data_IF_399092541029
#
_entry.id   IF_399092541029
#
_cell.length_a   1.000
_cell.length_b   1.000
_cell.length_c   1.000
_cell.angle_alpha   90.00
_cell.angle_beta   90.00
_cell.angle_gamma   90.00
#
_symmetry.space_group_name_H-M   'P 1'
#
loop_
_entity.id
_entity.type
_entity.pdbx_description
1 polymer ?
#
# COMPACT_ATOMS: atom_id res chain seq x y z
N UNK A 1 27.46 18.63 -12.85
CA UNK A 1 27.70 18.71 -12.06
C UNK A 1 26.80 17.42 -10.90
N UNK A 2 27.48 16.26 -10.67
CA UNK A 2 26.92 14.97 -10.21
C UNK A 2 26.62 15.08 -8.21
N UNK A 3 25.97 15.50 -8.45
CA UNK A 3 25.74 15.70 -6.15
C UNK A 3 26.01 14.29 -6.24
N UNK A 4 27.27 14.56 -4.83
CA UNK A 4 28.17 13.44 -4.68
C UNK A 4 26.84 13.50 -3.47
N UNK A 5 26.25 12.11 -3.19
CA UNK A 5 25.73 11.95 -2.26
C UNK A 5 26.66 11.44 -1.35
N UNK A 6 26.39 11.40 -0.17
CA UNK A 6 27.94 11.01 0.54
C UNK A 6 27.21 9.72 1.62
N UNK A 7 27.76 8.62 1.29
CA UNK A 7 27.70 7.43 1.63
C UNK A 7 27.44 7.34 2.85
N UNK A 8 26.71 8.02 3.71
CA UNK A 8 25.97 7.81 5.22
C UNK A 8 25.10 6.01 4.85
N UNK A 9 25.24 4.86 5.33
CA UNK A 9 24.35 3.69 5.13
C UNK A 9 23.34 4.06 5.34
N UNK A 10 22.38 4.76 4.76
CA UNK A 10 20.98 5.30 5.53
C UNK A 10 20.38 4.28 5.57
N UNK A 11 19.47 4.21 6.34
CA UNK A 11 18.26 3.18 6.53
C UNK A 11 17.58 2.81 5.51
N UNK A 12 17.16 1.80 4.52
CA UNK A 12 16.30 1.51 3.65
C UNK A 12 14.91 1.33 4.22
N UNK A 13 14.02 1.90 3.23
CA UNK A 13 12.83 2.28 3.62
C UNK A 13 12.03 1.19 2.51
N UNK A 14 10.43 0.47 3.11
CA UNK A 14 9.97 0.16 1.92
C UNK A 14 8.80 0.85 1.46
N UNK A 15 8.83 0.75 0.05
CA UNK A 15 7.73 1.52 -0.67
C UNK A 15 7.14 0.46 -1.25
N UNK A 16 5.72 0.83 -1.16
CA UNK A 16 4.57 0.02 -1.52
C UNK A 16 3.33 0.33 -2.34
N UNK A 17 2.74 0.08 -3.10
CA UNK A 17 1.81 0.73 -4.05
C UNK A 17 0.48 -0.21 -3.66
N UNK A 18 -0.52 0.57 -3.35
CA UNK A 18 -2.18 -0.56 -3.49
C UNK A 18 -2.67 -0.35 -5.01
N UNK A 19 -2.38 -1.62 -5.29
CA UNK A 19 -2.98 -1.51 -7.44
C UNK A 19 -4.42 -1.53 -6.97
N UNK A 20 -5.15 -0.48 -7.12
CA UNK A 20 -6.88 -0.25 -7.28
C UNK A 20 -6.53 0.95 -8.35
N UNK A 21 -7.83 0.93 -9.15
CA UNK A 21 -8.28 1.91 -10.12
C UNK A 21 -8.93 3.02 -9.15
N UNK A 22 -9.45 4.12 -9.17
CA UNK A 22 -9.96 5.23 -8.99
C UNK A 22 -11.56 5.14 -8.45
N UNK A 23 -12.14 3.70 -8.88
CA UNK A 23 -13.27 3.88 -8.64
C UNK A 23 -13.30 2.41 -7.37
N UNK A 24 -12.56 2.11 -7.16
CA UNK A 24 -11.79 0.79 -6.59
C UNK A 24 -12.35 0.90 -4.57
N UNK A 25 -12.01 2.71 -4.56
CA UNK A 25 -11.82 3.18 -3.36
C UNK A 25 -12.98 2.72 -2.34
N UNK A 26 -13.16 2.60 -1.30
CA UNK A 26 -13.91 2.05 -0.17
C UNK A 26 -14.72 3.13 0.09
N UNK A 27 -14.22 4.42 0.17
CA UNK A 27 -15.35 5.57 0.22
C UNK A 27 -16.34 5.64 -1.06
N UNK A 28 -16.15 5.09 -1.77
CA UNK A 28 -17.21 5.22 -3.12
C UNK A 28 -17.93 4.04 -3.31
N UNK A 29 -18.11 3.17 -2.93
CA UNK A 29 -18.58 1.71 -2.66
C UNK A 29 -20.25 1.59 -2.63
N UNK A 30 -20.64 2.85 -2.03
CA UNK A 30 -22.04 2.67 -2.21
C UNK A 30 -22.63 4.08 -3.54
N UNK A 31 -21.82 4.47 -3.82
CA UNK A 31 -21.79 4.81 -5.59
C UNK A 31 -21.30 4.11 -6.91
N UNK A 32 -20.43 3.23 -6.63
CA UNK A 32 -19.97 2.38 -7.60
C UNK A 32 -19.65 1.12 -6.93
N UNK A 33 -21.05 0.42 -6.92
CA UNK A 33 -21.36 -0.67 -6.52
C UNK A 33 -20.28 -1.76 -7.15
N UNK A 34 -19.78 -2.95 -6.94
CA UNK A 34 -19.02 -3.93 -7.27
C UNK A 34 -19.69 -4.63 -8.62
N UNK A 35 -20.39 -4.88 -8.97
CA UNK A 35 -21.14 -5.72 -10.29
C UNK A 35 -21.46 -4.65 -11.27
N UNK A 36 -20.64 -3.49 -11.00
CA UNK A 36 -20.53 -2.26 -12.12
C UNK A 36 -19.27 -1.99 -12.35
N UNK A 37 -17.98 -2.81 -11.88
CA UNK A 37 -16.47 -2.59 -12.30
C UNK A 37 -16.05 -2.78 -13.62
N UNK A 38 -17.08 -3.80 -14.08
CA UNK A 38 -16.91 -3.98 -15.57
C UNK A 38 -16.96 -2.99 -16.77
N UNK A 39 -17.94 -2.24 -16.11
CA UNK A 39 -18.48 -0.97 -17.37
C UNK A 39 -18.10 0.16 -16.87
N UNK A 40 -17.02 0.16 -16.08
CA UNK A 40 -16.36 1.78 -15.63
C UNK A 40 -15.03 2.05 -16.43
N UNK A 41 -14.91 2.90 -17.31
CA UNK A 41 -13.60 3.29 -17.65
C UNK A 41 -12.00 2.69 -16.99
N UNK A 42 -11.62 2.25 -16.55
CA UNK A 42 -10.50 2.27 -16.23
C UNK A 42 -9.13 3.04 -16.53
N UNK A 43 -8.77 2.92 -15.29
CA UNK A 43 -7.14 3.85 -15.63
C UNK A 43 -5.96 3.42 -15.03
N UNK A 44 -6.32 2.29 -14.35
CA UNK A 44 -5.03 1.86 -13.70
C UNK A 44 -3.86 1.58 -14.81
N UNK A 45 -4.18 0.88 -15.89
CA UNK A 45 -2.92 0.72 -16.96
C UNK A 45 -2.08 1.38 -16.84
N UNK A 46 -2.55 2.98 -17.20
CA UNK A 46 -2.07 4.26 -17.72
C UNK A 46 -1.27 4.71 -16.18
N UNK A 47 -2.06 4.47 -15.48
CA UNK A 47 -1.21 4.96 -13.80
C UNK A 47 -0.18 4.19 -13.46
N UNK A 48 -0.18 2.74 -13.83
CA UNK A 48 0.92 2.54 -13.63
C UNK A 48 1.73 2.15 -14.18
N UNK A 49 1.87 2.40 -15.71
CA UNK A 49 3.09 2.67 -16.81
C UNK A 49 3.86 3.85 -16.03
N UNK A 50 2.60 4.80 -15.80
CA UNK A 50 3.17 6.15 -14.89
C UNK A 50 4.33 5.94 -13.83
N UNK A 51 4.22 4.95 -12.58
CA UNK A 51 4.48 4.45 -11.48
C UNK A 51 5.69 3.85 -12.29
N UNK A 52 5.29 2.35 -13.10
CA UNK A 52 6.83 2.12 -13.06
C UNK A 52 7.55 2.58 -13.90
N UNK A 53 7.71 3.77 -14.74
CA UNK A 53 8.56 4.34 -15.11
C UNK A 53 9.17 5.47 -14.50
N UNK A 54 8.36 5.90 -13.12
CA UNK A 54 9.07 6.92 -11.93
C UNK A 54 10.25 6.20 -11.37
N UNK A 55 9.57 5.12 -11.07
CA UNK A 55 10.51 3.96 -10.07
C UNK A 55 12.17 3.75 -10.63
N UNK A 56 11.77 3.39 -12.56
CA UNK A 56 12.88 3.57 -12.57
C UNK A 56 13.76 4.71 -13.15
N UNK A 57 13.64 5.55 -13.23
CA UNK A 57 14.02 7.12 -13.28
C UNK A 57 14.99 6.91 -11.77
N UNK A 58 14.50 6.42 -11.29
CA UNK A 58 15.14 6.67 -9.77
C UNK A 58 15.84 5.43 -9.26
N UNK A 59 15.88 4.22 -9.78
CA UNK A 59 16.76 2.82 -9.60
C UNK A 59 15.68 2.59 -8.47
N UNK A 60 14.65 2.32 -8.27
CA UNK A 60 13.64 2.36 -6.90
C UNK A 60 13.14 0.70 -7.14
N UNK A 61 13.30 -0.06 -6.14
CA UNK A 61 12.49 -1.39 -6.48
C UNK A 61 11.03 -1.15 -5.44
N UNK A 62 9.99 -1.95 -5.58
CA UNK A 62 8.66 -1.25 -4.81
C UNK A 62 8.11 -2.71 -4.61
N UNK A 63 7.12 -2.83 -3.88
CA UNK A 63 6.13 -4.02 -3.46
C UNK A 63 4.76 -3.64 -3.96
N UNK A 64 3.42 -4.39 -4.85
CA UNK A 64 2.81 -3.98 -5.39
C UNK A 64 1.47 -4.65 -4.83
N UNK A 65 1.09 -4.64 -3.85
CA UNK A 65 -0.21 -4.89 -3.27
C UNK A 65 -1.19 -4.58 -4.52
N UNK A 66 -1.63 -5.81 -4.99
CA UNK A 66 -2.66 -6.20 -6.56
C UNK A 66 -3.72 -6.18 -6.06
N UNK A 67 -4.91 -6.25 -6.38
CA UNK A 67 -6.01 -6.96 -6.22
C UNK A 67 -5.85 -8.00 -7.17
N UNK A 68 -6.55 -9.09 -6.67
CA UNK A 68 -6.68 -10.47 -7.94
C UNK A 68 -7.96 -9.97 -9.32
N UNK A 69 -8.63 -9.12 -8.93
CA UNK A 69 -9.83 -8.85 -10.13
C UNK A 69 -9.12 -7.76 -11.23
N UNK A 70 -8.01 -7.09 -10.74
CA UNK A 70 -6.99 -6.12 -11.29
C UNK A 70 -6.17 -7.16 -12.41
N UNK A 71 -5.76 -8.32 -11.43
CA UNK A 71 -4.74 -9.51 -12.09
C UNK A 71 -5.25 -10.26 -13.41
N UNK A 72 -6.51 -10.40 -13.14
CA UNK A 72 -7.52 -10.92 -14.28
C UNK A 72 -7.51 -10.02 -15.50
N UNK A 73 -7.76 -9.35 -15.10
CA UNK A 73 -8.42 -8.74 -16.24
C UNK A 73 -7.26 -7.79 -17.06
N UNK A 74 -5.91 -7.67 -16.42
CA UNK A 74 -4.73 -7.05 -17.04
C UNK A 74 -3.49 -7.77 -16.43
N UNK A 75 -3.34 -8.84 -17.07
CA UNK A 75 -2.60 -10.00 -16.59
C UNK A 75 -1.09 -9.46 -17.22
N UNK A 76 -1.24 -8.21 -18.17
CA UNK A 76 0.17 -7.84 -18.78
C UNK A 76 0.74 -7.04 -17.80
N UNK A 77 -0.54 -6.37 -16.97
CA UNK A 77 0.50 -5.67 -16.24
C UNK A 77 0.95 -6.20 -14.89
N UNK A 78 0.82 -7.33 -14.22
CA UNK A 78 1.18 -7.81 -13.52
C UNK A 78 2.87 -8.39 -14.25
N UNK A 79 2.41 -8.97 -14.87
CA UNK A 79 4.08 -9.49 -15.72
C UNK A 79 4.89 -8.34 -15.73
N UNK A 80 4.28 -6.94 -15.98
CA UNK A 80 5.53 -5.72 -16.25
C UNK A 80 5.82 -5.44 -14.76
N UNK A 81 5.32 -5.48 -13.30
CA UNK A 81 5.49 -5.50 -12.41
C UNK A 81 6.90 -6.49 -12.05
N UNK A 82 6.47 -7.20 -12.21
CA UNK A 82 7.82 -8.64 -11.80
C UNK A 82 9.02 -8.71 -12.76
N UNK A 83 8.56 -8.62 -13.98
CA UNK A 83 9.79 -8.14 -15.17
C UNK A 83 10.46 -6.99 -14.76
N UNK A 84 10.03 -5.77 -14.12
CA UNK A 84 10.57 -4.98 -13.55
C UNK A 84 11.51 -5.02 -12.40
N UNK A 85 11.10 -6.43 -11.94
CA UNK A 85 12.15 -6.50 -10.62
C UNK A 85 11.22 -6.31 -8.87
N UNK A 86 10.30 -5.42 -9.23
CA UNK A 86 9.14 -5.84 -8.02
C UNK A 86 8.80 -6.49 -7.28
N UNK A 87 8.62 -6.68 -6.18
CA UNK A 87 7.84 -7.68 -5.24
C UNK A 87 6.51 -7.49 -5.77
N UNK A 88 5.52 -8.31 -6.16
CA UNK A 88 4.10 -8.64 -6.52
C UNK A 88 3.33 -9.44 -4.99
N UNK A 89 2.52 -8.55 -4.22
CA UNK A 89 2.03 -8.99 -2.98
C UNK A 89 0.29 -9.18 -3.01
N UNK A 90 -0.49 -9.38 -2.53
CA UNK A 90 -1.64 -9.67 -2.22
C UNK A 90 -2.35 -8.46 -1.67
N UNK A 91 -3.71 -7.90 -2.79
CA UNK A 91 -4.32 -6.86 -1.54
C UNK A 91 -5.93 -7.17 -2.07
N UNK A 92 -5.79 -8.66 -1.20
CA UNK A 92 -7.29 -9.55 -1.31
C UNK A 92 -7.85 -9.61 -2.81
N UNK A 93 -9.07 -9.98 -3.23
CA UNK A 93 -9.69 -10.58 -4.54
C UNK A 93 -10.13 -9.40 -5.25
N UNK A 94 -11.50 -8.49 -4.64
CA UNK A 94 -12.23 -7.37 -5.16
C UNK A 94 -12.09 -6.24 -3.88
N UNK A 95 -11.06 -6.02 -3.43
CA UNK A 95 -11.29 -4.99 -2.10
C UNK A 95 -12.39 -5.32 -1.25
N UNK A 96 -12.90 -6.14 -0.76
CA UNK A 96 -13.76 -6.76 0.53
C UNK A 96 -12.97 -6.57 1.50
N UNK A 97 -13.32 -5.86 2.54
CA UNK A 97 -12.50 -5.92 3.91
C UNK A 97 -12.70 -6.50 4.69
N UNK A 98 -11.71 -7.35 5.24
CA UNK A 98 -11.64 -7.85 6.32
C UNK A 98 -12.90 -8.23 7.33
N UNK A 99 -12.82 -6.23 7.81
CA UNK A 99 -13.95 -6.29 8.92
C UNK A 99 -15.36 -6.66 8.57
N UNK A 100 -15.41 -6.93 7.29
CA UNK A 100 -17.01 -6.89 6.66
C UNK A 100 -17.37 -8.16 6.10
N UNK A 101 -16.71 -9.37 6.21
CA UNK A 101 -16.41 -10.65 5.61
C UNK A 101 -16.29 -11.49 7.63
N UNK A 102 -16.97 -12.83 6.95
CA UNK A 102 -16.42 -14.07 8.34
C UNK A 102 -15.07 -14.89 8.03
N UNK A 103 -14.37 -15.36 8.86
CA UNK A 103 -13.57 -16.36 8.27
C UNK A 103 -13.49 -17.06 7.21
N UNK A 104 -14.90 -17.69 7.00
CA UNK A 104 -14.26 -18.86 5.60
C UNK A 104 -14.50 -18.08 4.62
N UNK A 105 -14.91 -16.62 4.65
CA UNK A 105 -15.27 -16.20 3.09
C UNK A 105 -13.84 -15.36 3.06
N UNK A 106 -13.45 -14.72 3.87
CA UNK A 106 -11.96 -13.72 4.39
C UNK A 106 -10.77 -14.81 3.51
N UNK A 107 -11.18 -16.13 4.49
CA UNK A 107 -9.87 -16.98 4.14
C UNK A 107 -10.13 -17.61 2.32
N UNK A 108 -11.56 -17.57 1.84
CA UNK A 108 -11.16 -18.03 0.53
C UNK A 108 -10.84 -16.92 -0.25
N UNK A 109 -11.29 -15.77 0.03
CA UNK A 109 -11.00 -14.28 -1.00
C UNK A 109 -9.30 -13.93 -1.07
N UNK A 110 -8.78 -14.49 0.23
CA UNK A 110 -6.96 -14.16 -0.04
C UNK A 110 -6.52 -15.20 -0.33
N UNK A 111 -7.26 -16.35 -0.65
CA UNK A 111 -6.64 -17.89 -1.20
C UNK A 111 -6.82 -17.37 -2.47
N UNK A 112 -7.84 -17.15 -3.10
CA UNK A 112 -8.21 -17.01 -4.57
C UNK A 112 -6.78 -15.86 -4.97
N UNK A 113 -7.21 -14.73 -4.84
CA UNK A 113 -6.10 -13.58 -4.86
C UNK A 113 -4.94 -14.19 -4.46
N UNK A 114 -4.45 -14.44 -3.99
CA UNK A 114 -2.92 -15.48 -4.37
C UNK A 114 -2.72 -16.08 -4.91
N UNK A 115 -3.66 -17.39 -5.39
CA UNK A 115 -3.57 -18.09 -6.34
C UNK A 115 -3.98 -17.23 -8.02
N UNK A 116 -4.36 -16.82 -7.92
CA UNK A 116 -4.59 -15.93 -9.16
C UNK A 116 -3.26 -15.12 -9.47
N UNK A 117 -2.61 -14.17 -8.51
CA UNK A 117 -1.75 -13.51 -8.36
C UNK A 117 -0.40 -14.42 -8.73
N UNK A 118 -0.26 -15.42 -8.29
CA UNK A 118 1.06 -16.71 -8.76
C UNK A 118 0.76 -17.23 -10.13
N UNK A 119 -0.36 -17.64 -10.47
CA UNK A 119 -0.56 -18.27 -11.90
C UNK A 119 -0.20 -17.32 -13.06
N UNK A 120 -0.61 -16.16 -12.78
CA UNK A 120 0.13 -14.93 -13.83
C UNK A 120 1.27 -14.61 -13.56
N UNK A 121 1.88 -14.55 -12.20
CA UNK A 121 3.17 -13.95 -12.43
C UNK A 121 4.30 -14.83 -12.19
N UNK A 122 4.00 -15.98 -12.15
CA UNK A 122 4.91 -17.23 -11.95
C UNK A 122 5.63 -17.53 -10.79
N UNK A 123 5.60 -16.61 -10.15
CA UNK A 123 6.38 -16.02 -8.73
C UNK A 123 5.59 -16.20 -7.73
N UNK A 124 5.92 -16.42 -6.27
CA UNK A 124 5.71 -16.49 -5.06
C UNK A 124 5.10 -15.90 -4.57
N UNK A 125 3.88 -15.46 -3.74
CA UNK A 125 3.28 -14.01 -3.38
C UNK A 125 3.44 -14.38 -2.02
N UNK A 126 4.36 -13.49 -1.51
CA UNK A 126 4.77 -13.74 0.40
C UNK A 126 3.79 -12.72 0.96
N UNK A 127 3.50 -11.54 0.63
CA UNK A 127 2.74 -10.07 1.15
C UNK A 127 1.36 -10.21 0.76
N UNK A 128 0.54 -9.48 1.93
CA UNK A 128 -1.01 -9.08 2.06
C UNK A 128 -0.80 -8.10 2.79
N UNK A 129 -1.90 -7.63 1.93
CA UNK A 129 -2.62 -6.24 2.77
C UNK A 129 -4.33 -5.96 2.59
N UNK A 130 -4.69 -5.58 3.77
CA UNK A 130 -6.22 -5.76 4.00
C UNK A 130 -6.41 -4.59 3.20
N UNK A 131 -7.56 -4.43 2.16
CA UNK A 131 -8.38 -3.47 1.82
C UNK A 131 -8.41 -2.39 3.12
N UNK A 132 -8.54 -1.11 2.70
CA UNK A 132 -8.38 -0.27 3.65
C UNK A 132 -7.80 -0.10 4.84
N UNK A 133 -6.84 -1.21 5.12
CA UNK A 133 -6.25 -1.98 6.74
C UNK A 133 -7.87 -2.14 7.90
N UNK A 134 -8.27 -3.32 7.03
CA UNK A 134 -9.53 -3.50 7.91
C UNK A 134 -9.30 -4.64 8.56
N UNK A 135 -7.86 -4.92 9.15
CA UNK A 135 -7.58 -6.10 10.56
C UNK A 135 -7.43 -5.19 11.42
N UNK A 136 -8.18 -5.52 12.59
CA UNK A 136 -7.24 -4.82 13.63
C UNK A 136 -7.97 -5.12 14.73
N UNK A 137 -8.15 -4.75 16.31
CA UNK A 137 -8.76 -5.31 17.65
C UNK A 137 -10.08 -6.19 17.45
N UNK A 138 -10.88 -5.54 16.64
CA UNK A 138 -12.40 -6.12 16.38
C UNK A 138 -12.34 -7.82 15.44
N UNK A 139 -11.15 -8.34 14.34
CA UNK A 139 -11.37 -9.21 13.83
C UNK A 139 -9.62 -9.96 14.17
N UNK A 140 -9.38 -10.08 14.85
CA UNK A 140 -7.29 -10.50 15.12
C UNK A 140 -7.68 -12.47 14.21
N UNK A 141 -8.79 -12.69 14.05
CA UNK A 141 -8.70 -13.73 13.80
C UNK A 141 -8.17 -14.18 12.24
N UNK A 142 -8.35 -12.50 11.67
CA UNK A 142 -7.69 -12.22 9.96
C UNK A 142 -6.78 -12.85 9.98
N UNK A 143 -5.19 -12.43 11.01
CA UNK A 143 -4.32 -12.66 10.72
C UNK A 143 -4.09 -14.46 10.91
N UNK A 144 -4.87 -15.45 11.43
CA UNK A 144 -5.00 -16.45 11.41
C UNK A 144 -5.18 -17.12 9.68
N UNK A 145 -6.31 -16.57 9.28
CA UNK A 145 -6.41 -16.65 8.08
C UNK A 145 -5.36 -16.29 6.54
N UNK A 146 -4.69 -15.24 7.27
CA UNK A 146 -3.28 -14.76 6.21
C UNK A 146 -2.37 -16.13 6.47
N UNK A 147 -1.84 -16.72 7.75
CA UNK A 147 -1.14 -17.38 7.86
C UNK A 147 -1.34 -18.56 6.97
N UNK A 148 -2.70 -18.98 7.36
CA UNK A 148 -3.29 -20.16 6.80
C UNK A 148 -3.51 -20.40 5.26
N UNK A 149 -3.66 -18.80 4.76
CA UNK A 149 -3.28 -18.82 2.98
C UNK A 149 -1.73 -19.05 2.48
N UNK A 150 -0.70 -19.17 3.47
CA UNK A 150 0.97 -19.31 3.17
C UNK A 150 0.99 -17.80 2.79
N UNK A 151 0.92 -17.00 3.73
CA UNK A 151 1.18 -15.48 3.53
C UNK A 151 2.60 -15.31 4.72
N UNK A 152 3.22 -14.46 4.29
CA UNK A 152 4.96 -14.66 5.27
C UNK A 152 4.96 -13.11 5.79
N UNK A 153 4.19 -12.33 5.03
CA UNK A 153 3.55 -11.15 6.16
C UNK A 153 2.47 -10.12 5.57
N UNK A 154 2.17 -9.70 6.78
CA UNK A 154 1.31 -9.01 6.11
C UNK A 154 0.91 -7.53 6.51
N UNK A 155 0.81 -5.90 5.81
CA UNK A 155 0.72 -5.00 6.15
C UNK A 155 -0.52 -4.01 6.12
N UNK A 156 -1.38 -4.68 7.15
CA UNK A 156 -2.70 -4.29 7.53
C UNK A 156 -2.93 -3.51 8.30
N UNK A 157 -2.45 -2.93 9.29
CA UNK A 157 -2.58 -2.43 10.47
C UNK A 157 -1.90 -0.75 10.35
N UNK A 158 -2.70 0.56 10.50
CA UNK A 158 -2.49 1.57 10.57
C UNK A 158 -2.45 1.99 12.38
N UNK A 159 -1.49 2.15 13.00
CA UNK A 159 -1.25 2.54 14.28
C UNK A 159 -1.97 4.01 14.43
N UNK A 160 -3.06 4.59 13.96
CA UNK A 160 -3.36 5.74 13.85
C UNK A 160 -5.22 5.88 14.37
N UNK A 161 -5.51 6.93 15.24
CA UNK A 161 -6.69 6.97 15.37
C UNK A 161 -7.62 7.57 14.01
N UNK A 162 -8.40 6.64 13.44
CA UNK A 162 -8.90 7.01 11.96
C UNK A 162 -10.87 6.95 12.33
N UNK A 163 -11.42 7.48 11.13
CA UNK A 163 -12.69 7.18 11.14
C UNK A 163 -13.44 6.24 10.42
N UNK A 164 -12.43 5.52 9.32
CA UNK A 164 -12.78 4.67 9.06
C UNK A 164 -11.89 3.58 8.81
N UNK A 165 -10.82 3.60 9.81
CA UNK A 165 -9.73 1.95 9.98
C UNK A 165 -8.56 2.81 10.89
N UNK A 166 -7.83 1.86 11.48
CA UNK A 166 -6.60 2.66 12.44
C UNK A 166 -6.96 1.60 13.13
N UNK A 167 -5.69 1.25 14.30
CA UNK A 167 -5.13 0.55 15.57
C UNK A 167 -4.57 1.09 16.35
N UNK A 168 -5.23 2.48 16.66
CA UNK A 168 -4.14 3.58 17.64
C UNK A 168 -3.00 2.64 18.66
N UNK A 169 -3.50 1.98 19.12
CA UNK A 169 -2.83 1.34 20.60
C UNK A 169 -1.82 0.24 20.25
N UNK A 170 -2.05 -0.15 18.82
CA UNK A 170 -1.08 -1.66 18.16
C UNK A 170 0.04 -0.90 17.80
N UNK A 171 1.05 -1.96 18.05
CA UNK A 171 2.41 -1.78 17.32
C UNK A 171 2.98 -0.94 16.57
N UNK A 172 3.97 -0.09 16.51
CA UNK A 172 4.21 1.06 15.22
C UNK A 172 5.21 0.24 14.59
N UNK A 173 6.01 -0.33 14.80
CA UNK A 173 7.28 -1.25 13.99
C UNK A 173 7.12 -2.90 13.53
N UNK A 174 7.97 -3.50 12.46
CA UNK A 174 7.08 -4.65 12.51
C UNK A 174 7.72 -5.69 13.42
N UNK A 175 6.55 -7.02 13.59
CA UNK A 175 6.09 -6.97 14.53
C UNK A 175 5.63 -8.84 14.31
N UNK A 176 6.06 -9.99 14.82
CA UNK A 176 5.37 -11.11 14.77
C UNK A 176 3.92 -11.34 15.74
N UNK A 177 3.25 -11.20 14.45
CA UNK A 177 1.60 -11.43 15.18
C UNK A 177 0.97 -13.08 15.02
N UNK A 178 2.01 -13.76 14.57
CA UNK A 178 1.24 -15.32 14.47
C UNK A 178 2.76 -16.01 14.13
N UNK A 179 3.18 -17.56 14.67
CA UNK A 179 4.36 -18.12 13.97
C UNK A 179 4.42 -17.76 12.76
N UNK A 180 5.35 -17.37 12.17
CA UNK A 180 6.07 -17.29 10.73
C UNK A 180 5.01 -16.02 10.03
N UNK A 181 4.55 -15.48 10.68
CA UNK A 181 4.16 -14.58 10.14
C UNK A 181 3.68 -12.84 10.93
N UNK A 182 5.00 -11.93 9.89
CA UNK A 182 5.23 -10.76 10.53
C UNK A 182 4.08 -9.97 10.04
N UNK A 183 3.59 -8.59 10.97
CA UNK A 183 3.17 -7.66 10.45
C UNK A 183 3.78 -6.70 10.45
N UNK A 184 3.74 -5.82 9.35
CA UNK A 184 4.73 -4.67 8.77
C UNK A 184 3.67 -3.30 9.05
N UNK A 185 3.61 -2.67 10.15
CA UNK A 185 2.60 -1.67 9.99
C UNK A 185 2.71 -0.07 9.42
N UNK A 186 1.98 0.34 8.46
CA UNK A 186 2.15 1.85 7.79
C UNK A 186 2.49 2.78 8.69
N UNK A 187 3.74 3.28 8.61
CA UNK A 187 4.48 4.02 9.60
C UNK A 187 3.21 5.27 10.01
N UNK A 188 4.04 5.35 11.41
CA UNK A 188 3.37 6.60 12.16
C UNK A 188 4.55 7.01 12.76
N UNK A 189 5.29 8.49 12.88
CA UNK A 189 5.57 9.17 14.07
C UNK A 189 4.47 9.31 14.92
N UNK A 190 5.74 9.43 16.31
CA UNK A 190 5.17 9.19 17.59
C UNK A 190 5.57 10.67 18.36
N UNK A 191 4.33 11.62 18.44
CA UNK A 191 4.44 12.98 18.66
C UNK A 191 3.07 13.56 19.97
N UNK A 192 3.73 14.34 20.74
CA UNK A 192 2.26 14.73 21.77
C UNK A 192 1.62 13.40 22.54
N UNK A 193 2.04 12.38 22.41
CA UNK A 193 1.81 11.18 23.18
C UNK A 193 0.57 10.40 21.95
N UNK A 194 0.66 10.95 20.52
CA UNK A 194 -0.26 10.21 19.81
C UNK A 194 0.92 9.99 18.59
N UNK A 195 0.61 8.91 17.79
CA UNK A 195 0.62 8.32 16.70
C UNK A 195 -0.16 9.54 15.83
N UNK A 196 1.05 9.98 15.15
CA UNK A 196 0.41 10.95 13.90
C UNK A 196 0.95 10.13 12.15
N UNK A 197 0.01 10.18 11.63
CA UNK A 197 0.11 9.51 10.27
C UNK A 197 1.50 10.02 9.94
N UNK A 198 2.32 8.84 8.62
CA UNK A 198 3.95 9.77 8.28
C UNK A 198 3.67 8.67 6.70
N UNK A 199 3.07 7.72 6.58
CA UNK A 199 3.22 6.76 5.50
C UNK A 199 2.41 6.75 4.05
N UNK A 200 1.52 7.39 4.41
CA UNK A 200 0.21 7.21 3.39
C UNK A 200 0.24 8.34 2.27
N UNK A 201 -0.18 7.90 1.10
CA UNK A 201 -0.59 8.82 0.07
C UNK A 201 -1.12 10.03 0.44
N UNK A 202 -2.82 9.82 0.88
CA UNK A 202 -3.99 10.81 1.18
C UNK A 202 -3.27 11.75 2.65
N UNK A 203 -2.39 11.53 3.55
CA UNK A 203 -1.84 12.10 4.31
C UNK A 203 -0.65 13.40 3.60
N UNK A 204 0.31 12.53 2.76
CA UNK A 204 1.20 13.08 1.70
C UNK A 204 0.46 14.14 0.71
N UNK A 205 -0.02 14.12 0.48
CA UNK A 205 -1.36 15.05 -0.05
C UNK A 205 -1.44 16.13 0.46
N UNK A 206 -2.22 15.91 1.42
CA UNK A 206 -2.66 16.77 2.46
C UNK A 206 -1.28 17.85 3.22
N UNK A 207 -0.76 17.21 3.68
CA UNK A 207 0.28 18.19 4.65
C UNK A 207 1.58 18.46 3.61
N UNK A 208 2.63 20.07 4.02
CA UNK A 208 3.36 19.85 2.90
C UNK A 208 4.12 19.35 2.89
N UNK A 209 5.10 19.11 2.26
CA UNK A 209 6.14 17.67 2.12
C UNK A 209 7.44 17.68 3.11
N UNK A 210 7.48 18.68 4.18
CA UNK A 210 8.26 18.75 4.69
C UNK A 210 7.91 18.13 5.90
N UNK A 211 6.56 18.20 6.23
CA UNK A 211 6.63 16.94 7.37
C UNK A 211 6.44 15.72 6.88
N UNK A 212 6.05 15.02 5.92
CA UNK A 212 6.35 13.58 5.86
C UNK A 212 7.92 13.85 5.79
N UNK A 213 8.50 14.21 4.93
CA UNK A 213 10.47 13.97 4.66
C UNK A 213 11.10 14.14 6.28
N UNK A 214 10.15 15.15 7.39
CA UNK A 214 10.88 15.15 8.63
C UNK A 214 10.50 14.02 9.23
N UNK A 215 9.06 13.70 9.25
CA UNK A 215 8.21 12.08 9.67
C UNK A 215 9.18 11.17 9.82
N UNK A 216 9.71 10.63 8.06
CA UNK A 216 10.10 9.52 8.17
C UNK A 216 11.43 9.53 8.72
N UNK A 217 12.51 10.80 8.36
CA UNK A 217 13.77 11.19 9.17
C UNK A 217 14.04 10.94 10.51
N UNK A 218 13.02 11.17 11.35
CA UNK A 218 12.13 10.93 12.94
C UNK A 218 12.58 9.32 12.62
N UNK A 219 11.83 8.65 12.14
CA UNK A 219 12.15 7.37 12.07
C UNK A 219 13.16 6.40 11.99
N UNK A 220 13.43 6.88 10.69
CA UNK A 220 14.75 6.01 10.46
C UNK A 220 16.29 6.69 11.59
N UNK A 221 16.23 7.79 12.11
CA UNK A 221 17.20 8.35 12.95
C UNK A 221 17.10 8.22 14.48
N UNK A 222 15.70 8.66 14.99
CA UNK A 222 15.26 8.42 16.44
C UNK A 222 14.57 6.78 16.86
N UNK A 223 14.03 6.40 15.77
CA UNK A 223 13.37 5.81 16.17
C UNK A 223 14.81 3.89 15.64
N UNK A 224 15.07 4.32 14.97
CA UNK A 224 16.12 3.53 14.21
C UNK A 224 15.29 2.24 13.19
N UNK A 225 14.25 2.52 13.19
CA UNK A 225 13.54 1.98 11.84
C UNK A 225 13.21 2.42 10.64
N UNK A 226 12.92 1.66 10.24
CA UNK A 226 12.54 1.26 8.03
C UNK A 226 11.11 1.89 8.38
N UNK A 227 10.95 3.09 7.93
CA UNK A 227 9.91 3.15 6.99
C UNK A 227 9.10 2.70 5.77
N UNK A 228 7.36 2.28 6.15
CA UNK A 228 7.38 1.88 4.87
C UNK A 228 6.21 2.70 4.37
N UNK A 229 6.12 3.42 3.42
CA UNK A 229 5.22 4.10 2.99
C UNK A 229 4.11 3.48 2.01
N UNK A 230 2.80 4.37 1.69
CA UNK A 230 2.15 3.63 0.32
C UNK A 230 1.41 4.45 -0.08
N UNK A 231 0.96 4.43 -1.29
CA UNK A 231 0.10 5.14 -2.18
C UNK A 231 -0.31 4.05 -3.40
N UNK A 232 -1.42 4.67 -4.17
CA UNK A 232 -2.19 4.29 -4.75
C UNK A 232 -1.98 4.47 -6.23
N UNK A 233 -2.50 4.05 -7.58
CA UNK A 233 -1.85 4.37 -8.88
C UNK A 233 -2.97 5.69 -9.47
N UNK A 234 -4.09 5.79 -8.90
CA UNK A 234 -5.20 6.75 -8.92
C UNK A 234 -4.49 8.72 -8.28
N UNK A 235 -3.61 8.40 -7.30
CA UNK A 235 -3.22 9.57 -7.31
C UNK A 235 -2.31 10.06 -7.89
N UNK A 236 -1.97 10.02 -8.64
CA UNK A 236 -0.98 10.12 -9.96
C UNK A 236 -2.02 10.45 -11.01
N UNK A 237 -3.13 10.89 -11.37
CA UNK A 237 -4.02 10.55 -12.70
C UNK A 237 -4.92 11.96 -11.88
N UNK A 238 -4.38 13.05 -11.87
CA UNK A 238 -5.18 14.30 -11.47
C UNK A 238 -6.91 14.91 -12.52
N UNK A 239 -6.31 13.65 -14.22
CA UNK A 239 -7.36 13.85 -14.71
C UNK A 239 -8.84 12.38 -14.81
N UNK A 240 -8.54 11.65 -13.25
CA UNK A 240 -9.20 10.67 -13.17
C UNK A 240 -10.63 11.60 -13.27
N UNK A 241 -11.60 10.43 -13.34
CA UNK A 241 -12.99 10.99 -13.60
C UNK A 241 -13.50 11.70 -12.10
N UNK A 242 -14.59 12.96 -12.04
CA UNK A 242 -14.96 12.84 -10.87
C UNK A 242 -16.26 11.81 -10.68
N UNK A 243 -16.48 10.99 -9.51
CA UNK A 243 -17.92 10.32 -8.89
C UNK A 243 -18.19 11.32 -8.44
N UNK A 244 -19.63 11.06 -9.16
CA UNK A 244 -21.04 11.88 -8.57
C UNK A 244 -21.74 11.37 -7.08
N UNK A 245 -22.00 12.21 -6.44
CA UNK A 245 -22.99 11.38 -4.72
C UNK A 245 -22.25 11.37 -3.92
N UNK A 246 -20.82 10.84 -3.74
CA UNK A 246 -19.82 10.79 -2.49
C UNK A 246 -19.91 12.09 -1.71
N UNK A 247 -20.25 12.29 -0.43
CA UNK A 247 -20.20 13.16 0.47
C UNK A 247 -18.89 14.29 0.38
N UNK A 248 -19.04 15.68 0.74
CA UNK A 248 -17.88 16.37 0.53
C UNK A 248 -16.63 16.13 1.38
N UNK A 249 -16.78 15.23 2.16
CA UNK A 249 -15.63 14.81 2.99
C UNK A 249 -14.87 13.60 1.88
N UNK A 250 -15.58 12.86 1.54
CA UNK A 250 -14.71 12.08 0.51
C UNK A 250 -14.43 12.39 -0.63
N UNK A 251 -15.08 13.24 -1.52
CA UNK A 251 -14.51 13.94 -2.54
C UNK A 251 -13.13 15.14 -2.13
N UNK A 252 -13.27 15.49 -1.34
CA UNK A 252 -12.14 16.45 -0.80
C UNK A 252 -10.92 15.26 -0.59
N UNK A 253 -10.87 14.07 0.37
CA UNK A 253 -9.95 13.60 0.69
C UNK A 253 -8.89 12.64 -0.46
N UNK A 254 -10.15 12.36 -1.62
CA UNK A 254 -9.75 11.74 -2.79
C UNK A 254 -9.49 12.80 -3.97
N UNK A 255 -9.52 13.82 -4.04
CA UNK A 255 -9.64 14.83 -5.23
C UNK A 255 -8.10 15.90 -4.50
N UNK A 256 -8.13 15.86 -3.42
CA UNK A 256 -7.03 16.51 -2.92
C UNK A 256 -5.67 16.71 -3.22
N UNK A 257 -5.25 17.50 -4.05
CA UNK A 257 -3.85 17.78 -4.52
C UNK A 257 -3.21 16.44 -5.65
N UNK A 258 -4.09 16.07 -6.01
CA UNK A 258 -3.63 14.83 -6.87
C UNK A 258 -2.31 15.55 -7.76
N UNK A 259 -2.92 16.64 -8.33
CA UNK A 259 -1.62 17.34 -9.20
C UNK A 259 -0.05 17.93 -9.15
N UNK A 260 0.09 17.52 -7.62
CA UNK A 260 1.37 17.39 -6.97
C UNK A 260 2.01 16.62 -6.43
N UNK A 261 1.39 15.58 -6.72
CA UNK A 261 1.31 14.30 -6.02
C UNK A 261 3.04 13.73 -6.98
N UNK A 262 3.23 13.45 -8.17
CA UNK A 262 4.58 13.21 -9.24
C UNK A 262 5.56 14.09 -8.43
N UNK A 263 5.18 15.18 -8.39
CA UNK A 263 6.44 16.09 -7.95
C UNK A 263 7.05 15.74 -6.42
N UNK A 264 5.73 15.42 -5.77
CA UNK A 264 6.20 15.04 -4.41
C UNK A 264 7.07 13.53 -4.26
N UNK A 265 6.55 12.95 -5.23
CA UNK A 265 7.02 11.32 -5.12
C UNK A 265 8.33 11.69 -5.44
N UNK A 266 8.55 12.16 -6.68
CA UNK A 266 10.14 12.71 -7.31
C UNK A 266 10.77 12.80 -6.32
N UNK A 267 10.63 13.96 -5.11
CA UNK A 267 11.08 14.27 -4.51
C UNK A 267 11.51 13.30 -2.97
N UNK A 268 10.29 12.66 -2.81
CA UNK A 268 10.36 11.05 -1.74
C UNK A 268 11.21 10.23 -2.12
N UNK A 269 11.41 9.73 -3.27
CA UNK A 269 12.66 8.94 -3.66
C UNK A 269 13.97 9.76 -3.68
N UNK A 270 13.92 10.86 -3.94
CA UNK A 270 15.39 11.23 -3.92
C UNK A 270 16.04 11.30 -2.29
N UNK A 271 15.02 11.85 -1.63
CA UNK A 271 15.38 12.00 -0.39
C UNK A 271 15.63 10.93 0.79
N UNK A 272 14.98 9.70 0.56
CA UNK A 272 15.48 8.25 0.85
C UNK A 272 15.60 7.29 0.06
N UNK A 273 16.61 6.31 0.34
CA UNK A 273 16.80 4.90 -0.11
C UNK A 273 15.04 4.04 0.16
N UNK A 274 14.61 3.60 -1.04
CA UNK A 274 13.72 2.81 -1.43
C UNK A 274 14.09 0.95 -1.26
N UNK A 275 13.09 -0.13 -0.95
CA UNK A 275 13.61 -0.79 -1.76
C UNK A 275 11.85 -1.93 -1.53
N UNK A 276 11.71 -3.11 -1.72
CA UNK A 276 10.19 -3.94 -1.66
C UNK A 276 9.99 -4.20 0.14
N UNK A 277 9.07 -4.50 -0.04
CA UNK A 277 8.88 -4.87 2.04
C UNK A 277 9.27 -6.26 2.08
N UNK A 278 9.86 -7.06 1.11
CA UNK A 278 10.21 -8.41 1.43
C UNK A 278 11.84 -8.72 1.74
N UNK A 279 12.49 -7.82 1.08
CA UNK A 279 14.04 -7.11 1.29
C UNK A 279 14.00 -6.72 2.51
N UNK A 280 13.35 -5.59 3.04
CA UNK A 280 13.14 -4.62 4.10
C UNK A 280 13.13 -5.22 4.83
N UNK A 281 11.99 -6.30 5.52
CA UNK A 281 11.57 -6.65 6.54
C UNK A 281 12.30 -8.49 6.71
N UNK A 282 11.73 -8.77 5.68
CA UNK A 282 12.41 -10.81 5.35
C UNK A 282 13.04 -11.02 5.53
N UNK A 283 14.74 -10.75 5.90
CA UNK A 283 15.83 -10.72 6.37
C UNK A 283 16.08 -11.88 5.09
N UNK A 284 16.47 -11.85 4.61
CA UNK A 284 17.11 -12.75 3.34
C UNK A 284 17.07 -14.75 3.31
N UNK A 285 16.09 -14.95 3.83
CA UNK A 285 15.58 -15.93 4.08
C UNK A 285 14.83 -16.26 2.75
N UNK A 286 15.18 -17.53 1.89
CA UNK A 286 14.36 -17.67 1.04
C UNK A 286 13.45 -18.37 1.15
#
# INVERSE_FOLDING_TARGET
MTAQFASDGGMVNALTIDVEDYFQVSAFSAHIPRNTWDTVPSRVEANMDRILALLAEHDVRATFFTLGWIAERYPGLVRRVVDAGHELASHGYEHARASEQGYGQFLADIRLAKAVLEDISGAPVKGYRAPSFSIGPANPWAFDCVADAGYRYSSSIYPIRHDHYGAPDAPRFAHEVRPGLLEVPVTTVRALRSNWPAGGGGFFRLLPYGISRWSIRRVNGVDNESAIFYFHPWELDPEQPRVDGPGRKACFRHYLNLKHMDSRLRRLLADFRWDRVDRVFLNGGD
#
